data_IF_316008188310
#
_entry.id   IF_316008188310
#
_cell.length_a   1.000
_cell.length_b   1.000
_cell.length_c   1.000
_cell.angle_alpha   90.00
_cell.angle_beta   90.00
_cell.angle_gamma   90.00
#
_symmetry.space_group_name_H-M   'P 1'
#
loop_
_entity.id
_entity.type
_entity.pdbx_description
1 polymer ?
#
# COMPACT_ATOMS: atom_id res chain seq x y z
N UNK A 1 -2.74 -25.91 2.77
CA UNK A 1 -2.57 -25.96 1.00
C UNK A 1 -3.18 -25.17 0.47
N UNK A 2 -2.88 -24.63 -1.01
CA UNK A 2 -4.45 -23.99 -1.90
C UNK A 2 -4.72 -25.10 -2.85
N UNK A 3 -5.83 -25.19 -2.93
CA UNK A 3 -6.69 -26.19 -3.93
C UNK A 3 -6.37 -25.95 -5.41
N UNK A 4 -6.65 -24.81 -5.86
CA UNK A 4 -5.90 -24.34 -7.06
C UNK A 4 -5.11 -23.35 -7.16
N UNK A 5 -4.84 -22.90 -8.59
CA UNK A 5 -3.62 -22.08 -8.80
C UNK A 5 -4.46 -20.47 -8.14
N UNK A 6 -5.66 -20.53 -9.30
CA UNK A 6 -6.39 -19.24 -8.45
C UNK A 6 -6.70 -18.71 -7.24
N UNK A 7 -6.87 -19.84 -6.41
CA UNK A 7 -7.34 -19.81 -5.19
C UNK A 7 -5.50 -18.50 -4.29
N UNK A 8 -4.47 -19.66 -4.81
CA UNK A 8 -3.16 -18.77 -4.35
C UNK A 8 -2.93 -17.41 -4.95
N UNK A 9 -3.31 -17.09 -6.03
CA UNK A 9 -3.16 -15.88 -6.97
C UNK A 9 -4.09 -14.78 -5.76
N UNK A 10 -5.43 -14.75 -5.81
CA UNK A 10 -6.55 -14.57 -4.76
C UNK A 10 -5.79 -13.89 -3.74
N UNK A 11 -5.79 -14.89 -3.18
CA UNK A 11 -5.20 -14.74 -1.55
C UNK A 11 -3.35 -13.55 -1.86
N UNK A 12 -2.87 -14.04 -2.32
CA UNK A 12 -1.64 -12.92 -2.81
C UNK A 12 -2.15 -11.51 -3.49
N UNK A 13 -3.22 -11.32 -4.63
CA UNK A 13 -3.69 -9.77 -4.58
C UNK A 13 -4.22 -9.63 -3.57
N UNK A 14 -4.85 -10.27 -2.59
CA UNK A 14 -5.98 -9.67 -1.61
C UNK A 14 -5.04 -8.94 -0.35
N UNK A 15 -3.59 -9.55 -0.32
CA UNK A 15 -2.72 -9.54 0.45
C UNK A 15 -1.49 -8.44 0.26
N UNK A 16 -1.57 -8.11 -0.97
CA UNK A 16 -0.71 -7.30 -1.95
C UNK A 16 -2.04 -5.54 -2.02
N UNK A 17 -3.07 -5.51 -1.68
CA UNK A 17 -3.83 -4.62 -1.94
C UNK A 17 -4.34 -4.10 -1.14
N UNK A 18 -4.70 -5.24 0.09
CA UNK A 18 -5.35 -4.56 1.45
C UNK A 18 -4.44 -4.33 2.27
N UNK A 19 -3.15 -4.93 2.81
CA UNK A 19 -1.83 -4.84 3.22
C UNK A 19 -0.80 -4.59 2.86
N UNK A 20 -0.23 -5.18 1.87
CA UNK A 20 1.19 -4.48 1.72
C UNK A 20 1.39 -3.44 1.09
N UNK A 21 0.77 -3.38 -0.22
CA UNK A 21 0.72 -1.51 -0.73
C UNK A 21 0.53 -0.68 0.84
N UNK A 22 0.04 -0.64 1.58
CA UNK A 22 -0.26 0.29 2.50
C UNK A 22 0.60 0.40 3.66
N UNK A 23 1.72 -0.34 3.80
CA UNK A 23 2.81 -0.53 4.81
C UNK A 23 3.83 -0.53 4.09
N UNK A 24 4.31 -0.56 2.67
CA UNK A 24 5.51 -0.52 2.00
C UNK A 24 6.07 0.47 1.90
N UNK A 25 7.52 0.71 2.21
CA UNK A 25 8.25 2.02 2.11
C UNK A 25 8.57 1.95 0.73
N UNK A 26 8.22 3.42 -0.01
CA UNK A 26 8.52 3.60 -1.69
C UNK A 26 9.60 4.58 -1.50
N UNK A 27 10.81 4.54 -1.91
CA UNK A 27 11.95 5.19 -2.01
C UNK A 27 11.39 6.15 -3.03
N UNK A 28 10.91 5.95 -4.15
CA UNK A 28 10.47 7.31 -4.81
C UNK A 28 9.71 8.30 -4.29
N UNK A 29 9.11 8.19 -3.01
CA UNK A 29 8.36 8.75 -1.72
C UNK A 29 9.03 9.12 -0.91
N UNK A 30 10.31 9.15 -0.92
CA UNK A 30 11.41 9.18 0.43
C UNK A 30 11.27 8.44 0.65
N UNK A 31 10.93 7.21 0.75
CA UNK A 31 11.26 5.95 2.19
C UNK A 31 10.14 6.27 2.99
N UNK A 32 8.60 6.44 2.57
CA UNK A 32 7.73 6.89 3.19
C UNK A 32 6.44 5.66 2.88
N UNK A 33 5.35 5.19 3.57
CA UNK A 33 4.38 4.96 2.88
C UNK A 33 3.18 5.89 1.62
N UNK A 34 2.19 5.20 1.80
CA UNK A 34 1.36 5.67 0.62
C UNK A 34 0.86 6.81 1.80
N UNK A 35 0.67 5.85 3.01
CA UNK A 35 -0.84 6.61 3.53
C UNK A 35 -0.02 8.33 4.60
N UNK A 36 1.54 7.93 5.03
CA UNK A 36 2.32 8.69 5.20
C UNK A 36 2.57 10.40 4.23
N UNK A 37 2.65 9.47 2.89
CA UNK A 37 2.67 10.59 1.88
C UNK A 37 1.61 11.42 1.76
N UNK A 38 0.31 10.58 1.69
CA UNK A 38 -1.30 11.34 1.54
C UNK A 38 -0.98 12.43 2.44
N UNK A 39 -1.01 11.86 3.82
CA UNK A 39 -1.22 12.98 4.63
C UNK A 39 -0.25 14.03 4.98
N UNK A 40 1.01 13.97 4.67
CA UNK A 40 1.64 14.67 4.33
C UNK A 40 0.79 15.95 3.43
N UNK A 41 0.81 15.53 2.15
CA UNK A 41 0.40 16.24 1.03
C UNK A 41 -1.53 17.18 1.00
N UNK A 42 -1.85 16.34 2.13
CA UNK A 42 -3.28 16.41 2.76
C UNK A 42 -2.98 17.96 3.52
N UNK A 43 -1.56 18.01 4.58
CA UNK A 43 -1.70 18.96 5.78
C UNK A 43 -1.17 20.06 4.83
N UNK A 44 -0.12 19.58 3.96
CA UNK A 44 0.24 21.07 2.99
C UNK A 44 -0.76 21.89 2.36
N UNK A 45 -1.96 21.24 2.10
CA UNK A 45 -3.30 22.01 1.15
C UNK A 45 -3.79 22.49 2.02
N UNK A 46 -3.97 22.04 3.72
CA UNK A 46 -4.47 23.05 4.30
C UNK A 46 -3.95 24.15 5.27
N UNK A 47 -3.02 24.12 5.09
CA UNK A 47 -1.67 25.03 5.29
C UNK A 47 -1.68 26.07 5.09
N UNK A 48 -1.83 26.26 3.35
CA UNK A 48 -1.65 27.04 2.02
C UNK A 48 -3.46 27.78 1.95
#
# INVERSE_FOLDING_TARGET
SYGLRSEAELSVFQWIETWYNRRRMHSTLGYKTIEEFENEMYNQQIAA
#
